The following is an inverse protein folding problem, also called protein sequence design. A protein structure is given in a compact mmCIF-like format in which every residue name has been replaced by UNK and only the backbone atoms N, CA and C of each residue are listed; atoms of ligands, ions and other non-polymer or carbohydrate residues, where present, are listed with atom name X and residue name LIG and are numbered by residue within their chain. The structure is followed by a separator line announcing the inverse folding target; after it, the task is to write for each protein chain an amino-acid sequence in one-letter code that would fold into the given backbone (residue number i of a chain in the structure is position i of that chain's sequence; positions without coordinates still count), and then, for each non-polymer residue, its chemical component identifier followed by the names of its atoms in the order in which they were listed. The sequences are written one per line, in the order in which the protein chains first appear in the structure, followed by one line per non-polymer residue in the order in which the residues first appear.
data_IF_108871640632
#
_entry.id   IF_108871640632
#
_cell.length_a   1.000
_cell.length_b   1.000
_cell.length_c   1.000
_cell.angle_alpha   90.00
_cell.angle_beta   90.00
_cell.angle_gamma   90.00
#
_symmetry.space_group_name_H-M   'P 1'
#
loop_
_entity.id
_entity.type
_entity.pdbx_description
1 polymer ?
#
# COMPACT_ATOMS: atom_id res chain seq x y z
N UNK A 1 4.68 -7.28 20.89
CA UNK A 1 3.78 -6.13 20.74
C UNK A 1 4.98 -5.28 20.89
N UNK A 2 5.47 -4.32 19.47
CA UNK A 2 6.11 -3.19 19.55
C UNK A 2 4.75 -2.11 19.81
N UNK A 3 4.98 -1.28 21.07
CA UNK A 3 4.23 -0.23 21.15
C UNK A 3 4.71 1.18 20.18
N UNK A 4 3.71 1.43 19.24
CA UNK A 4 4.50 2.62 18.68
C UNK A 4 4.35 3.85 19.05
N UNK A 5 5.00 4.54 19.15
CA UNK A 5 4.68 5.92 19.76
C UNK A 5 4.34 6.64 18.83
N UNK A 6 3.22 7.63 19.69
CA UNK A 6 2.18 9.01 18.72
C UNK A 6 3.19 9.47 17.66
N UNK A 7 4.42 9.89 18.15
CA UNK A 7 5.13 10.23 17.09
C UNK A 7 5.69 9.74 15.70
N UNK A 8 5.95 8.30 15.94
CA UNK A 8 6.15 7.59 15.25
C UNK A 8 5.02 7.10 14.09
N UNK A 9 3.64 7.25 14.74
CA UNK A 9 2.42 6.92 13.57
C UNK A 9 2.23 8.35 12.80
N UNK A 10 2.77 9.70 14.00
CA UNK A 10 2.38 10.99 12.41
C UNK A 10 3.31 11.08 11.46
N UNK A 11 4.40 10.58 11.46
CA UNK A 11 5.66 10.21 10.67
C UNK A 11 5.42 9.56 9.42
N UNK A 12 4.98 8.13 9.88
CA UNK A 12 4.20 7.27 9.02
C UNK A 12 2.91 7.84 8.52
N UNK A 13 1.70 8.48 8.86
CA UNK A 13 0.78 9.22 8.20
C UNK A 13 1.22 10.30 7.17
N UNK A 14 2.27 10.97 7.67
CA UNK A 14 3.24 11.64 6.68
C UNK A 14 3.54 10.85 5.68
N UNK A 15 4.60 10.24 5.68
CA UNK A 15 5.03 9.26 4.73
C UNK A 15 3.76 8.79 3.81
N UNK A 16 2.86 8.16 4.09
CA UNK A 16 2.04 7.90 3.10
C UNK A 16 1.80 8.57 1.98
N UNK A 17 1.71 10.29 2.79
CA UNK A 17 0.46 11.35 2.64
C UNK A 17 1.14 11.93 1.54
N UNK A 18 2.99 11.80 1.50
CA UNK A 18 3.56 13.43 1.70
C UNK A 18 5.46 12.89 0.53
N UNK A 19 5.32 11.46 0.65
CA UNK A 19 6.77 10.78 0.56
C UNK A 19 6.67 9.48 0.34
N UNK A 20 5.56 8.82 0.31
CA UNK A 20 5.32 7.45 -0.58
C UNK A 20 4.86 8.01 -2.33
N UNK A 21 5.48 7.22 -3.14
CA UNK A 21 4.67 7.68 -4.48
C UNK A 21 2.93 6.95 -4.60
N UNK A 22 2.48 7.04 -3.43
CA UNK A 22 1.06 6.37 -3.00
C UNK A 22 -0.02 7.19 -3.49
N UNK A 23 0.13 6.90 -4.55
CA UNK A 23 -1.57 7.30 -5.07
C UNK A 23 -2.83 6.89 -4.23
N UNK A 24 -3.40 7.49 -4.38
CA UNK A 24 -4.76 6.73 -3.12
C UNK A 24 -5.53 5.97 -4.33
N UNK A 25 -6.02 4.46 -3.81
CA UNK A 25 -6.65 3.47 -4.92
C UNK A 25 -7.73 3.53 -4.94
N UNK A 26 -8.34 4.02 -6.32
CA UNK A 26 -9.96 4.12 -6.59
C UNK A 26 -10.66 3.23 -5.86
N UNK A 27 -11.96 3.56 -5.53
CA UNK A 27 -12.63 2.56 -4.76
C UNK A 27 -13.43 1.70 -6.11
N UNK A 28 -13.40 1.56 -7.31
CA UNK A 28 -13.68 1.30 -8.06
C UNK A 28 -13.08 0.77 -9.37
N UNK A 29 -12.33 -0.07 -10.37
CA UNK A 29 -11.61 -0.44 -11.34
C UNK A 29 -12.12 -1.36 -12.00
N UNK A 30 -12.27 -1.65 -13.54
CA UNK A 30 -12.70 -2.68 -14.41
C UNK A 30 -11.82 -3.90 -14.26
N UNK A 31 -13.08 -4.61 -14.46
CA UNK A 31 -12.32 -5.85 -14.02
C UNK A 31 -11.58 -6.85 -15.04
N UNK A 32 -10.39 -6.97 -14.60
CA UNK A 32 -9.46 -8.09 -16.19
C UNK A 32 -9.75 -8.95 -16.73
N UNK A 33 -10.49 -10.07 -16.02
CA UNK A 33 -11.45 -10.68 -16.79
C UNK A 33 -12.51 -10.88 -17.45
N UNK A 34 -13.58 -9.81 -17.31
CA UNK A 34 -14.87 -9.49 -17.64
C UNK A 34 -15.40 -8.35 -18.26
N UNK A 35 -16.32 -8.28 -18.63
CA UNK A 35 -16.73 -6.54 -18.99
C UNK A 35 -17.89 -6.29 -17.93
N UNK A 36 -17.20 -6.44 -16.24
CA UNK A 36 -17.98 -5.65 -15.15
C UNK A 36 -16.70 -5.16 -14.29
N UNK A 37 -17.54 -4.50 -13.51
CA UNK A 37 -16.81 -3.90 -12.83
C UNK A 37 -16.02 -4.01 -10.88
N UNK A 38 -15.26 -3.81 -10.47
CA UNK A 38 -14.02 -5.05 -9.82
C UNK A 38 -14.65 -3.19 -8.47
N UNK A 39 -14.81 -3.75 -7.20
CA UNK A 39 -14.80 -2.96 -6.40
C UNK A 39 -14.03 -2.87 -5.15
N UNK A 40 -13.41 -1.86 -5.14
CA UNK A 40 -12.24 -2.22 -3.66
C UNK A 40 -12.52 -2.80 -2.50
N UNK A 41 -12.25 -3.98 -1.84
CA UNK A 41 -12.53 -4.34 -0.50
C UNK A 41 -11.46 -5.04 0.21
N UNK A 42 -10.22 -4.62 0.00
CA UNK A 42 -9.44 -4.67 0.96
C UNK A 42 -8.45 -4.07 1.18
N UNK A 43 -7.85 -2.98 1.34
CA UNK A 43 -6.59 -2.29 1.72
C UNK A 43 -5.69 -3.17 3.00
N UNK A 44 -4.47 -3.51 2.18
CA UNK A 44 -3.43 -4.25 2.89
C UNK A 44 -1.89 -3.42 2.74
N UNK A 45 -1.90 -2.75 4.23
CA UNK A 45 -0.60 -1.70 4.65
C UNK A 45 0.57 -2.83 5.10
N UNK A 46 1.41 -2.82 4.51
CA UNK A 46 2.58 -3.67 5.14
C UNK A 46 3.83 -2.69 5.31
N UNK A 47 3.87 -2.43 6.86
CA UNK A 47 5.25 -1.56 6.92
C UNK A 47 6.04 -2.61 7.05
N UNK A 48 6.69 -2.91 6.02
CA UNK A 48 8.25 -3.97 6.21
C UNK A 48 9.39 -3.23 6.71
N UNK A 49 9.47 -2.72 7.86
CA UNK A 49 10.72 -2.36 8.77
C UNK A 49 11.60 -3.35 8.26
N UNK A 50 11.46 -4.98 7.63
CA UNK A 50 12.31 -6.05 7.36
C UNK A 50 13.11 -5.64 6.45
N UNK A 51 13.48 -4.79 5.41
CA UNK A 51 14.23 -4.75 4.11
C UNK A 51 15.29 -3.46 4.78
N UNK A 52 15.31 -2.96 5.70
CA UNK A 52 16.87 -2.23 6.16
C UNK A 52 17.67 -2.66 5.70
N UNK A 53 17.92 -3.82 5.72
CA UNK A 53 19.72 -3.89 5.02
C UNK A 53 19.78 -3.92 3.41
N UNK A 54 18.37 -3.31 2.47
CA UNK A 54 18.66 -3.76 1.80
C UNK A 54 18.87 -1.72 1.23
N UNK A 55 18.65 -1.17 2.50
CA UNK A 55 18.67 0.18 2.14
C UNK A 55 20.40 0.96 1.72
N UNK A 56 20.52 1.95 0.89
CA UNK A 56 21.97 2.86 0.90
C UNK A 56 22.26 2.89 2.23
N UNK A 57 23.84 2.50 2.15
CA UNK A 57 24.33 2.95 3.60
C UNK A 57 24.90 4.40 3.97
N UNK A 58 23.73 4.83 5.24
CA UNK A 58 23.50 6.28 5.67
C UNK A 58 22.53 7.44 5.10
N UNK A 59 21.52 6.14 4.27
CA UNK A 59 20.10 6.59 4.41
C UNK A 59 19.49 7.14 5.59
N UNK A 60 18.58 8.03 5.76
CA UNK A 60 18.35 8.99 6.94
C UNK A 60 16.95 8.94 6.98
N UNK A 61 16.46 9.28 5.24
CA UNK A 61 14.77 9.34 5.14
C UNK A 61 14.12 8.32 5.75
N UNK A 62 12.43 8.30 4.89
CA UNK A 62 11.46 7.34 4.91
C UNK A 62 11.98 6.59 3.52
N UNK A 63 12.45 5.12 3.22
CA UNK A 63 12.18 4.36 2.39
C UNK A 63 11.47 4.16 1.47
N UNK A 64 11.08 4.04 0.22
CA UNK A 64 9.46 4.11 -0.62
C UNK A 64 9.43 2.47 -0.22
N UNK A 65 10.15 1.69 0.21
CA UNK A 65 10.30 -0.07 0.22
C UNK A 65 9.70 -0.13 1.64
N UNK A 66 9.76 0.65 2.95
CA UNK A 66 9.10 0.86 4.21
C UNK A 66 8.10 0.60 4.23
N UNK A 67 7.36 0.74 2.99
CA UNK A 67 5.77 1.11 3.12
C UNK A 67 5.44 0.48 2.09
N UNK A 68 4.49 -0.95 1.79
CA UNK A 68 3.54 -1.21 0.57
C UNK A 68 2.37 -1.58 0.90
N UNK A 69 1.62 -0.59 -0.13
CA UNK A 69 -0.32 -0.52 -0.10
C UNK A 69 -0.62 -1.61 -1.43
N UNK A 70 -1.23 -2.69 -0.62
CA UNK A 70 -1.98 -3.01 -1.90
C UNK A 70 -3.26 -3.32 -2.05
N UNK A 71 -3.81 -2.78 -2.67
CA UNK A 71 -5.23 -2.79 -2.93
C UNK A 71 -6.40 -4.24 -3.48
N UNK A 72 -6.94 -5.34 -2.84
CA UNK A 72 -7.51 -6.20 -3.58
C UNK A 72 -8.74 -5.52 -3.93
N UNK A 73 -9.42 -5.81 -5.31
CA UNK A 73 -10.77 -5.76 -6.22
C UNK A 73 -11.20 -7.20 -6.22
N UNK A 74 -12.85 -7.28 -6.00
CA UNK A 74 -13.08 -8.06 -6.31
C UNK A 74 -14.27 -7.62 -7.30
N UNK A 75 -14.63 -8.50 -8.02
CA UNK A 75 -15.56 -8.24 -9.24
C UNK A 75 -17.13 -9.27 -8.63
N UNK A 76 -17.91 -8.43 -8.81
CA UNK A 76 -19.58 -9.35 -8.22
C UNK A 76 -20.02 -9.84 -9.35
N UNK A 77 -19.49 -9.39 -10.62
CA UNK A 77 -19.91 -10.60 -11.60
C UNK A 77 -19.14 -11.61 -12.03
N UNK A 78 -17.78 -11.66 -11.70
CA UNK A 78 -17.31 -13.10 -12.00
C UNK A 78 -16.93 -14.05 -10.86
N UNK A 79 -16.74 -12.70 -9.85
CA UNK A 79 -16.16 -13.84 -9.01
C UNK A 79 -14.63 -13.49 -8.68
N UNK A 80 -14.11 -12.86 -9.44
CA UNK A 80 -12.70 -13.21 -9.56
C UNK A 80 -11.96 -11.54 -8.49
N UNK A 81 -10.83 -12.02 -8.29
CA UNK A 81 -10.09 -11.06 -7.35
C UNK A 81 -8.75 -10.42 -8.12
N UNK A 82 -8.64 -9.02 -8.34
CA UNK A 82 -7.17 -8.75 -8.69
C UNK A 82 -6.89 -7.87 -7.50
N UNK A 83 -5.00 -8.11 -7.81
CA UNK A 83 -4.92 -6.92 -6.54
C UNK A 83 -3.69 -5.66 -7.30
N UNK A 84 -4.12 -4.65 -7.13
CA UNK A 84 -3.35 -3.40 -6.82
C UNK A 84 -2.01 -3.53 -6.23
N UNK A 85 -0.51 -2.88 -6.58
CA UNK A 85 0.44 -2.91 -6.11
C UNK A 85 1.06 -1.11 -5.95
N UNK A 86 0.73 -0.81 -4.81
CA UNK A 86 1.28 0.62 -5.21
C UNK A 86 2.63 0.94 -4.46
N UNK A 87 3.70 0.51 -4.72
CA UNK A 87 5.48 0.44 -4.16
C UNK A 87 6.07 2.15 -5.24
N UNK A 88 6.57 2.99 -4.05
CA UNK A 88 7.55 4.10 -4.65
C UNK A 88 8.84 3.22 -4.47
#
# INVERSE_FOLDING_TARGET
MKTFTKQRYGLMERARKEYTYQAEFPPTVDCSFCPGTAKLMCLVDDDEGHIEYARPRGYKGIWPHDQMAMANYMCAKCGEISTEWNQG
#
